data_IF_424902946673
#
_entry.id   IF_424902946673
#
_cell.length_a   1.000
_cell.length_b   1.000
_cell.length_c   1.000
_cell.angle_alpha   90.00
_cell.angle_beta   90.00
_cell.angle_gamma   90.00
#
_symmetry.space_group_name_H-M   'P 1'
#
loop_
_entity.id
_entity.type
_entity.pdbx_description
1 polymer ?
#
# COMPACT_ATOMS: atom_id res chain seq x y z
N UNK A 1 -52.41 -10.21 -56.83
CA UNK A 1 -52.92 -9.95 -55.32
C UNK A 1 -53.08 -10.85 -55.00
N UNK A 2 -52.98 -12.20 -54.09
CA UNK A 2 -52.36 -11.79 -52.90
C UNK A 2 -51.08 -13.58 -53.00
N UNK A 3 -49.71 -12.82 -52.73
CA UNK A 3 -48.69 -14.18 -52.52
C UNK A 3 -48.45 -14.68 -51.29
N UNK A 4 -48.71 -15.96 -50.92
CA UNK A 4 -48.59 -16.89 -49.72
C UNK A 4 -46.63 -16.42 -49.12
N UNK A 5 -46.63 -16.37 -48.15
CA UNK A 5 -45.52 -16.31 -47.11
C UNK A 5 -45.18 -17.33 -46.93
N UNK A 6 -44.21 -18.17 -46.86
CA UNK A 6 -43.86 -19.45 -46.08
C UNK A 6 -42.85 -18.88 -45.34
N UNK A 7 -43.10 -19.78 -43.98
CA UNK A 7 -42.23 -19.78 -42.29
C UNK A 7 -40.62 -19.85 -42.85
N UNK A 8 -39.73 -18.71 -42.21
CA UNK A 8 -38.40 -19.10 -42.54
C UNK A 8 -38.39 -19.23 -40.31
N UNK A 9 -37.64 -19.93 -40.00
CA UNK A 9 -36.96 -20.44 -38.87
C UNK A 9 -37.08 -19.48 -37.55
N UNK A 10 -36.97 -19.77 -37.02
CA UNK A 10 -36.61 -19.84 -35.28
C UNK A 10 -34.96 -19.28 -35.50
N UNK A 11 -34.09 -19.24 -34.96
CA UNK A 11 -32.97 -18.41 -35.05
C UNK A 11 -32.41 -19.05 -33.61
N UNK A 12 -32.37 -20.36 -33.20
CA UNK A 12 -31.85 -20.93 -31.75
C UNK A 12 -31.04 -19.28 -31.05
N UNK A 13 -30.81 -18.82 -30.13
CA UNK A 13 -30.17 -18.00 -29.17
C UNK A 13 -29.17 -19.32 -28.64
N UNK A 14 -27.83 -19.22 -28.93
CA UNK A 14 -26.66 -20.39 -27.85
C UNK A 14 -27.05 -19.82 -26.70
N UNK A 15 -27.35 -20.48 -25.56
CA UNK A 15 -26.81 -19.91 -24.56
C UNK A 15 -25.06 -19.98 -24.52
N UNK A 16 -24.02 -18.44 -24.45
CA UNK A 16 -23.08 -18.43 -24.02
C UNK A 16 -22.62 -18.84 -22.87
N UNK A 17 -21.98 -20.29 -22.79
CA UNK A 17 -21.36 -20.81 -21.48
C UNK A 17 -21.11 -19.47 -20.45
N UNK A 18 -21.45 -18.66 -19.18
CA UNK A 18 -20.90 -18.13 -18.39
C UNK A 18 -19.65 -18.98 -17.65
N UNK A 19 -18.93 -19.39 -17.93
CA UNK A 19 -18.16 -19.52 -17.23
C UNK A 19 -17.69 -18.91 -15.98
N UNK A 20 -17.86 -19.55 -14.98
CA UNK A 20 -17.34 -19.43 -13.58
C UNK A 20 -16.66 -18.50 -13.42
N UNK A 21 -17.02 -17.94 -12.43
CA UNK A 21 -16.43 -16.85 -11.60
C UNK A 21 -15.58 -17.54 -11.16
N UNK A 22 -14.56 -17.57 -11.18
CA UNK A 22 -13.19 -18.12 -9.83
C UNK A 22 -12.89 -16.72 -9.27
N UNK A 23 -13.17 -16.99 -8.18
CA UNK A 23 -12.26 -16.01 -6.85
C UNK A 23 -11.05 -15.74 -6.81
N UNK A 24 -10.86 -14.21 -6.83
CA UNK A 24 -9.38 -13.22 -6.43
C UNK A 24 -8.58 -14.23 -6.42
N UNK A 25 -7.93 -13.73 -8.07
CA UNK A 25 -6.34 -13.98 -8.64
C UNK A 25 -5.60 -12.18 -7.97
N UNK A 26 -5.38 -12.18 -6.84
CA UNK A 26 -5.08 -11.02 -6.34
C UNK A 26 -3.22 -11.42 -6.98
N UNK A 27 -2.88 -10.66 -7.59
CA UNK A 27 -1.68 -10.27 -8.15
C UNK A 27 -0.75 -10.48 -7.02
N UNK A 28 0.05 -11.29 -7.42
CA UNK A 28 1.57 -10.95 -6.42
C UNK A 28 2.03 -9.90 -6.63
N UNK A 29 1.70 -9.21 -5.32
CA UNK A 29 2.48 -7.72 -5.05
C UNK A 29 3.69 -8.29 -4.35
N UNK A 30 4.57 -7.68 -5.28
CA UNK A 30 5.89 -7.38 -5.33
C UNK A 30 6.53 -6.11 -4.58
N UNK A 31 6.64 -6.34 -3.35
CA UNK A 31 6.91 -4.74 -2.61
C UNK A 31 8.21 -4.14 -3.99
N UNK A 32 7.13 -3.41 -4.80
CA UNK A 32 8.32 -2.48 -5.87
C UNK A 32 9.54 -1.57 -4.70
N UNK A 33 10.32 -1.35 -5.34
CA UNK A 33 11.79 -0.37 -5.15
C UNK A 33 11.22 1.08 -4.48
N UNK A 34 11.22 1.26 -3.44
CA UNK A 34 10.89 2.74 -2.94
C UNK A 34 11.82 3.75 -3.63
N UNK A 35 11.26 4.63 -4.28
CA UNK A 35 12.28 5.85 -5.08
C UNK A 35 13.01 6.45 -3.98
N UNK A 36 14.03 7.36 -4.39
CA UNK A 36 14.84 7.92 -3.22
C UNK A 36 13.87 9.35 -2.83
N UNK A 37 14.34 8.82 -0.97
CA UNK A 37 13.71 10.39 -0.30
C UNK A 37 14.54 11.89 -0.20
N UNK A 38 13.20 12.54 0.41
CA UNK A 38 14.35 13.80 0.21
C UNK A 38 15.09 13.82 1.58
N UNK A 39 16.58 14.66 1.88
CA UNK A 39 16.61 14.97 2.77
C UNK A 39 15.87 14.93 4.07
N UNK A 40 16.44 14.18 5.41
CA UNK A 40 15.90 14.38 6.35
C UNK A 40 14.52 13.95 6.90
N UNK A 41 13.98 12.66 5.75
CA UNK A 41 13.56 11.46 5.70
C UNK A 41 14.05 10.40 6.17
N UNK A 42 13.51 9.52 7.14
CA UNK A 42 13.87 8.41 7.19
C UNK A 42 13.28 7.10 6.68
N UNK A 43 13.40 5.88 6.59
CA UNK A 43 12.73 4.51 5.60
C UNK A 43 13.25 3.81 7.26
N UNK A 44 12.34 3.09 7.42
CA UNK A 44 12.65 2.17 8.27
C UNK A 44 11.51 0.44 7.90
N UNK A 45 12.23 -0.62 7.97
CA UNK A 45 11.48 -2.22 7.67
C UNK A 45 11.12 -2.85 8.68
N UNK A 46 9.84 -2.52 9.43
CA UNK A 46 9.86 -2.59 10.56
C UNK A 46 9.63 -4.65 10.81
N UNK A 47 8.82 -4.89 9.58
CA UNK A 47 8.49 -6.18 9.31
C UNK A 47 9.20 -6.75 8.29
N UNK A 48 9.59 -8.01 7.78
CA UNK A 48 9.68 -8.66 6.40
C UNK A 48 8.51 -8.67 6.02
N UNK A 49 8.32 -8.32 4.30
CA UNK A 49 6.77 -7.82 3.58
C UNK A 49 5.95 -7.43 4.06
N UNK A 50 6.25 -6.55 5.26
CA UNK A 50 5.21 -5.00 5.12
C UNK A 50 5.34 -4.10 4.49
N UNK A 51 4.53 -3.27 3.89
CA UNK A 51 4.85 -1.78 3.66
C UNK A 51 6.42 -0.84 4.42
N UNK A 52 6.96 -0.73 3.64
CA UNK A 52 7.73 0.20 4.43
C UNK A 52 7.51 1.85 5.49
N UNK A 53 7.69 1.94 6.48
CA UNK A 53 7.17 3.21 7.29
C UNK A 53 8.35 4.25 6.81
N UNK A 54 7.58 5.43 6.84
CA UNK A 54 8.49 6.40 6.27
C UNK A 54 8.22 7.48 7.17
N UNK A 55 9.36 8.43 8.10
CA UNK A 55 8.94 9.21 8.79
C UNK A 55 9.86 10.64 8.33
N UNK A 56 9.22 11.55 8.23
CA UNK A 56 9.48 12.98 8.53
C UNK A 56 9.09 13.93 9.01
N UNK A 57 9.34 15.13 8.37
CA UNK A 57 8.87 16.53 9.29
C UNK A 57 7.70 16.65 8.92
N UNK A 58 6.57 16.42 7.79
CA UNK A 58 5.52 16.31 7.54
C UNK A 58 4.71 14.88 7.72
N UNK A 59 5.04 13.91 8.94
CA UNK A 59 4.37 12.70 9.34
C UNK A 59 5.29 11.27 9.15
N UNK A 60 4.38 10.71 9.40
CA UNK A 60 4.30 8.81 9.48
C UNK A 60 3.67 8.71 8.21
N UNK A 61 4.22 8.17 7.50
CA UNK A 61 3.59 7.59 6.07
C UNK A 61 4.20 5.59 6.20
N UNK A 62 3.32 5.29 5.52
CA UNK A 62 3.33 3.36 5.11
C UNK A 62 3.05 4.10 3.51
N UNK A 63 4.37 3.65 3.10
CA UNK A 63 4.27 3.41 1.86
C UNK A 63 4.19 2.45 0.96
N UNK A 64 3.59 1.84 -0.01
CA UNK A 64 3.15 0.85 -0.62
C UNK A 64 3.82 1.02 -2.18
N UNK A 65 4.83 0.65 -2.99
CA UNK A 65 4.99 0.80 -4.75
C UNK A 65 4.77 -0.39 -5.03
N UNK A 66 3.75 -0.66 -5.68
CA UNK A 66 2.69 -1.10 -7.07
C UNK A 66 3.53 -0.66 -8.40
N UNK A 67 4.19 -1.99 -9.32
CA UNK A 67 4.25 -1.70 -10.64
C UNK A 67 2.91 -2.39 -11.55
N UNK A 68 2.72 -1.60 -12.34
CA UNK A 68 1.80 -1.75 -12.81
C UNK A 68 1.86 -1.83 -14.35
N UNK A 69 3.50 -2.00 -14.61
CA UNK A 69 4.16 -2.33 -15.91
C UNK A 69 3.43 -1.69 -17.25
N UNK A 70 3.13 -0.32 -17.13
CA UNK A 70 2.92 -0.08 -18.27
C UNK A 70 0.94 0.40 -17.99
N UNK A 71 0.52 -0.51 -17.80
CA UNK A 71 -1.12 0.10 -17.21
C UNK A 71 -1.30 1.62 -16.75
N UNK A 72 -2.54 1.68 -17.27
CA UNK A 72 -3.66 2.77 -16.69
C UNK A 72 -3.73 3.09 -15.14
N UNK A 73 -4.01 3.54 -14.37
CA UNK A 73 -4.10 3.45 -13.31
C UNK A 73 -5.34 4.69 -12.81
N UNK A 74 -6.91 4.94 -12.64
CA UNK A 74 -7.49 5.57 -12.07
C UNK A 74 -8.41 5.76 -10.44
N UNK A 75 -7.90 6.75 -10.01
CA UNK A 75 -8.67 6.22 -8.46
C UNK A 75 -9.67 7.62 -8.57
N UNK A 76 -10.86 7.13 -7.72
CA UNK A 76 -12.00 7.84 -7.37
C UNK A 76 -12.45 7.13 -5.66
N UNK A 77 -13.87 7.73 -5.84
CA UNK A 77 -14.16 7.40 -4.32
C UNK A 77 -14.90 6.45 -4.25
N UNK A 78 -14.95 5.62 -6.00
CA UNK A 78 -15.68 3.79 -5.19
C UNK A 78 -14.57 2.82 -4.97
N UNK A 79 -13.03 3.32 -5.80
CA UNK A 79 -11.68 2.77 -5.61
C UNK A 79 -10.65 2.93 -6.64
N UNK A 80 -10.27 2.06 -6.61
CA UNK A 80 -8.96 2.08 -7.52
C UNK A 80 -9.24 1.06 -8.53
N UNK A 81 -9.14 1.95 -10.13
CA UNK A 81 -9.14 0.74 -11.31
C UNK A 81 -7.82 0.77 -11.60
N UNK A 82 -7.77 -0.20 -12.31
CA UNK A 82 -6.15 -0.89 -12.41
C UNK A 82 -6.26 -1.31 -14.06
N UNK A 83 -5.71 -0.69 -15.20
CA UNK A 83 -6.57 -1.12 -16.56
C UNK A 83 -8.47 -2.14 -17.12
N UNK A 84 -8.79 -0.77 -16.15
CA UNK A 84 -10.69 -1.33 -16.09
C UNK A 84 -10.82 -2.33 -14.98
N UNK A 85 -9.93 -2.59 -14.48
CA UNK A 85 -10.02 -4.37 -13.38
C UNK A 85 -10.34 -3.17 -11.92
N UNK A 86 -11.51 -3.23 -10.88
CA UNK A 86 -10.98 -2.80 -9.47
C UNK A 86 -10.40 -3.85 -8.86
N UNK A 87 -9.18 -3.07 -8.11
CA UNK A 87 -8.44 -3.57 -7.08
C UNK A 87 -8.62 -3.12 -5.54
N UNK A 88 -8.40 -3.45 -4.64
CA UNK A 88 -8.26 -3.46 -3.74
C UNK A 88 -7.35 -2.45 -2.72
N UNK A 89 -6.07 -1.97 -3.28
CA UNK A 89 -4.43 -1.86 -2.78
C UNK A 89 -4.82 -0.59 -1.62
N UNK A 90 -5.60 0.38 -1.73
CA UNK A 90 -6.28 1.45 -1.27
C UNK A 90 -6.35 0.93 0.37
N UNK A 91 -7.72 -0.16 0.34
CA UNK A 91 -8.30 -0.81 1.27
C UNK A 91 -6.98 -1.66 2.35
N UNK A 92 -6.10 -2.04 1.69
CA UNK A 92 -4.81 -2.81 1.76
C UNK A 92 -3.68 -2.11 2.59
N UNK A 93 -3.44 -0.77 1.79
CA UNK A 93 -2.96 0.24 2.22
C UNK A 93 -3.85 0.88 3.62
N UNK A 94 -4.80 1.71 3.98
CA UNK A 94 -5.54 1.75 4.90
C UNK A 94 -5.29 0.59 6.00
N UNK A 95 -5.54 -0.39 6.02
CA UNK A 95 -5.69 -1.38 6.83
C UNK A 95 -4.10 -1.74 7.21
N UNK A 96 -3.28 -1.25 6.49
CA UNK A 96 -1.79 -1.80 6.82
C UNK A 96 -1.30 -0.45 7.56
N UNK A 97 -1.59 1.38 7.09
CA UNK A 97 -1.14 1.96 8.34
C UNK A 97 -2.02 2.02 9.56
N UNK A 98 -3.17 1.90 9.53
CA UNK A 98 -3.87 1.31 11.32
C UNK A 98 -3.28 0.39 11.91
N UNK A 99 -2.83 -0.87 11.33
CA UNK A 99 -2.00 -1.93 11.97
C UNK A 99 -0.78 -1.40 12.60
N UNK A 100 -0.01 -0.60 11.72
CA UNK A 100 0.99 0.05 12.29
C UNK A 100 1.05 1.22 13.26
N UNK A 101 -0.10 1.90 13.16
CA UNK A 101 -0.40 3.16 14.45
C UNK A 101 -1.10 2.15 15.62
N UNK A 102 -1.67 1.27 15.13
CA UNK A 102 -1.65 0.92 16.47
C UNK A 102 -0.91 0.12 17.16
N UNK A 103 -0.07 -0.57 16.80
CA UNK A 103 1.21 -1.31 17.46
C UNK A 103 2.25 0.05 17.92
N UNK A 104 2.04 0.90 17.26
CA UNK A 104 2.68 2.03 18.03
C UNK A 104 2.35 2.78 18.69
N UNK A 105 1.07 3.29 19.14
CA UNK A 105 0.24 3.65 19.96
C UNK A 105 0.23 2.30 20.92
N UNK A 106 0.62 1.19 21.07
CA UNK A 106 1.22 0.40 22.43
C UNK A 106 2.29 0.73 23.11
N UNK A 107 2.95 1.35 22.52
CA UNK A 107 4.70 1.70 22.79
C UNK A 107 4.92 3.13 23.05
N UNK A 108 3.91 4.33 22.64
CA UNK A 108 3.97 5.41 22.91
C UNK A 108 2.91 6.06 22.65
N UNK A 109 2.99 7.43 22.90
CA UNK A 109 1.66 8.01 23.01
C UNK A 109 2.49 8.84 21.44
N UNK A 110 1.68 8.33 20.35
CA UNK A 110 2.00 8.83 18.79
C UNK A 110 0.90 9.77 18.37
N UNK A 111 1.91 11.28 18.10
CA UNK A 111 1.31 12.68 18.24
C UNK A 111 0.35 12.86 16.34
N UNK A 112 0.79 12.21 15.65
CA UNK A 112 -0.23 11.78 14.46
C UNK A 112 -0.75 10.29 13.65
N UNK A 113 -1.31 10.65 13.61
CA UNK A 113 -2.19 8.90 12.95
C UNK A 113 -1.18 9.14 11.55
N UNK A 114 -0.68 7.58 11.21
CA UNK A 114 -0.05 7.03 9.79
C UNK A 114 -0.84 7.24 8.71
N UNK A 115 -0.17 7.96 7.95
CA UNK A 115 -0.94 8.20 6.65
C UNK A 115 -0.46 7.19 5.85
N UNK A 116 -1.62 6.41 4.79
CA UNK A 116 -1.29 5.45 3.98
C UNK A 116 -0.72 6.32 2.67
N UNK A 117 0.00 5.86 2.01
CA UNK A 117 0.33 5.94 0.33
C UNK A 117 0.90 5.15 -0.19
N UNK A 118 -0.01 4.99 -1.52
CA UNK A 118 0.10 3.82 -2.58
C UNK A 118 0.83 4.82 -3.44
N UNK A 119 2.17 4.23 -4.30
CA UNK A 119 2.95 5.37 -5.07
C UNK A 119 2.75 4.01 -6.20
N UNK A 120 2.56 4.40 -7.45
CA UNK A 120 2.21 3.60 -8.55
C UNK A 120 3.42 3.55 -10.00
N UNK A 121 4.57 2.89 -10.14
CA UNK A 121 5.52 2.68 -10.81
C UNK A 121 4.64 2.31 -12.21
N UNK A 122 5.60 2.58 -13.39
CA UNK A 122 5.25 2.37 -14.58
C UNK A 122 4.04 2.76 -15.07
N UNK A 123 3.16 3.69 -14.50
CA UNK A 123 1.65 4.00 -14.86
C UNK A 123 1.49 4.76 -15.70
N UNK A 124 0.13 5.04 -16.16
CA UNK A 124 -0.44 6.70 -16.47
C UNK A 124 -1.86 6.54 -15.03
N UNK A 125 -0.86 7.25 -14.22
CA UNK A 125 -1.88 7.97 -13.19
C UNK A 125 -3.06 8.87 -13.59
N UNK A 126 -4.20 8.41 -13.64
CA UNK A 126 -5.52 9.51 -14.33
C UNK A 126 -6.32 10.16 -13.04
N UNK A 127 -6.45 9.87 -12.02
CA UNK A 127 -6.69 9.83 -10.71
C UNK A 127 -7.39 11.23 -10.61
N UNK A 128 -8.39 11.66 -9.68
CA UNK A 128 -9.56 12.91 -9.64
C UNK A 128 -8.11 13.77 -8.70
N UNK A 129 -7.81 14.48 -8.99
CA UNK A 129 -6.39 15.67 -8.00
C UNK A 129 -7.64 16.22 -7.07
N UNK A 130 -8.97 16.57 -7.51
CA UNK A 130 -9.62 17.65 -6.32
C UNK A 130 -10.24 16.88 -5.51
N UNK A 131 -10.52 15.65 -5.08
CA UNK A 131 -10.88 15.43 -4.06
C UNK A 131 -10.07 14.04 -3.10
N UNK A 132 -9.64 14.66 -1.67
CA UNK A 132 -8.83 13.32 -0.51
C UNK A 132 -9.44 12.16 -0.70
N UNK A 133 -8.81 11.35 -0.82
CA UNK A 133 -9.25 9.66 -0.51
C UNK A 133 -8.59 9.60 1.10
N UNK A 134 -8.94 8.99 1.71
CA UNK A 134 -8.41 8.28 2.88
C UNK A 134 -6.77 8.14 2.80
N UNK A 135 -6.41 7.28 0.97
CA UNK A 135 -4.99 7.15 0.83
C UNK A 135 -4.51 7.97 0.06
N UNK A 136 -3.25 8.60 0.01
CA UNK A 136 -2.36 9.06 -0.69
C UNK A 136 -2.14 8.68 -1.84
N UNK A 137 -2.73 8.32 -3.30
CA UNK A 137 -2.54 7.77 -4.42
C UNK A 137 -1.24 9.14 -6.06
N UNK A 138 -0.28 8.26 -5.95
CA UNK A 138 0.43 9.57 -6.98
C UNK A 138 1.56 8.20 -7.51
N UNK A 139 1.75 8.76 -8.35
CA UNK A 139 3.23 8.24 -9.33
C UNK A 139 4.40 7.77 -8.74
N UNK A 140 5.16 7.01 -8.52
CA UNK A 140 6.49 6.80 -7.78
C UNK A 140 7.23 7.97 -7.82
N UNK A 141 7.40 8.70 -9.00
CA UNK A 141 8.52 9.28 -9.62
C UNK A 141 7.87 10.92 -8.76
N UNK A 142 6.52 11.21 -8.61
CA UNK A 142 6.18 12.41 -7.48
C UNK A 142 6.55 12.31 -6.17
N UNK A 143 6.71 10.97 -5.20
CA UNK A 143 6.57 10.78 -4.18
C UNK A 143 7.56 11.64 -3.44
N UNK A 144 8.88 11.80 -3.72
CA UNK A 144 9.98 12.65 -3.12
C UNK A 144 9.40 14.00 -3.43
N UNK A 145 9.29 14.13 -4.12
CA UNK A 145 8.68 15.82 -4.61
C UNK A 145 7.69 16.16 -3.77
N UNK A 146 6.37 15.53 -3.39
CA UNK A 146 5.35 16.24 -2.65
C UNK A 146 5.96 15.63 -0.89
N UNK A 147 6.68 14.58 -0.63
CA UNK A 147 7.22 14.55 0.36
C UNK A 147 8.27 15.68 0.68
N UNK A 148 8.78 16.27 0.33
CA UNK A 148 9.43 17.66 0.55
C UNK A 148 8.69 18.98 0.20
N UNK A 149 7.33 18.32 -0.32
CA UNK A 149 6.05 19.89 -0.04
C UNK A 149 5.22 19.83 1.17
N UNK A 150 5.32 18.78 1.88
CA UNK A 150 4.63 19.03 3.08
C UNK A 150 4.98 19.74 4.09
N UNK A 151 4.08 20.18 4.59
CA UNK A 151 4.27 21.12 5.88
C UNK A 151 5.41 20.26 7.03
N UNK A 152 5.38 20.94 7.69
CA UNK A 152 6.76 20.47 8.90
C UNK A 152 5.64 20.15 9.98
N UNK A 153 4.85 19.10 10.08
CA UNK A 153 4.05 18.53 11.53
C UNK A 153 5.06 17.99 12.64
N UNK A 154 5.79 17.31 12.45
CA UNK A 154 6.80 17.19 13.29
C UNK A 154 8.54 17.69 13.32
N UNK A 155 8.65 17.92 14.84
CA UNK A 155 9.83 18.27 15.26
C UNK A 155 11.21 17.39 14.95
N UNK A 156 12.28 18.18 15.13
CA UNK A 156 13.56 16.85 15.40
C UNK A 156 13.64 16.10 15.92
N UNK A 157 13.17 16.44 17.31
CA UNK A 157 12.96 15.67 18.66
C UNK A 157 12.06 14.14 18.69
N UNK A 158 10.89 14.55 18.15
CA UNK A 158 9.73 13.67 17.95
C UNK A 158 10.13 12.63 16.85
N UNK A 159 10.44 13.33 16.17
CA UNK A 159 11.31 12.38 14.95
C UNK A 159 12.14 11.20 15.73
N UNK A 160 12.88 11.96 16.34
CA UNK A 160 14.38 10.78 16.57
C UNK A 160 13.71 9.94 17.55
N UNK A 161 12.79 10.38 18.96
CA UNK A 161 11.83 9.30 19.65
C UNK A 161 11.00 8.30 19.07
N UNK A 162 10.61 8.85 17.65
CA UNK A 162 9.89 8.02 16.87
C UNK A 162 10.91 6.73 15.76
N UNK A 163 11.62 7.34 15.48
CA UNK A 163 12.55 6.54 15.25
C UNK A 163 13.26 5.61 15.97
N UNK A 164 13.65 5.77 17.15
CA UNK A 164 14.29 5.08 18.32
C UNK A 164 12.93 3.40 18.35
N UNK A 165 11.64 4.27 18.96
CA UNK A 165 10.73 3.25 18.93
C UNK A 165 10.40 2.29 17.56
N UNK A 166 10.26 2.69 16.82
CA UNK A 166 10.36 2.01 15.18
C UNK A 166 11.37 1.19 15.44
N UNK A 167 13.10 1.94 15.20
CA UNK A 167 13.77 0.60 14.83
C UNK A 167 13.99 -0.78 16.44
N UNK A 168 13.16 -0.38 16.97
CA UNK A 168 12.77 -1.50 18.17
C UNK A 168 12.24 -2.67 17.46
N UNK A 169 13.20 -4.06 17.22
CA UNK A 169 12.08 -5.22 17.25
C UNK A 169 10.85 -5.30 18.41
N UNK A 170 10.96 -5.12 19.58
CA UNK A 170 10.21 -5.49 20.68
C UNK A 170 8.91 -4.58 19.74
N UNK A 171 8.86 -3.36 19.25
CA UNK A 171 7.54 -2.89 18.89
C UNK A 171 6.82 -3.83 18.04
N UNK A 172 6.93 -4.27 17.26
CA UNK A 172 6.75 -5.08 16.53
C UNK A 172 6.23 -6.35 16.71
N UNK A 173 6.27 -6.87 18.16
CA UNK A 173 6.46 -8.07 18.66
C UNK A 173 7.43 -9.04 18.19
N UNK A 174 8.72 -8.75 17.93
CA UNK A 174 9.96 -9.22 17.49
C UNK A 174 10.32 -9.93 18.74
N UNK A 175 10.37 -10.54 19.78
CA UNK A 175 11.03 -11.40 20.74
C UNK A 175 12.79 -11.41 20.47
N UNK A 176 13.74 -10.45 21.05
CA UNK A 176 14.57 -10.74 21.05
C UNK A 176 15.36 -12.28 21.41
N UNK A 177 15.56 -13.13 20.30
CA UNK A 177 16.00 -14.18 21.09
C UNK A 177 17.28 -13.98 21.73
N UNK A 178 17.61 -14.31 23.01
CA UNK A 178 18.62 -14.31 23.55
C UNK A 178 18.86 -15.97 23.35
N UNK A 179 19.99 -16.59 22.73
CA UNK A 179 20.58 -17.76 23.02
C UNK A 179 21.03 -18.34 24.28
N UNK A 180 20.90 -19.52 24.13
CA UNK A 180 21.73 -20.23 25.92
C UNK A 180 22.56 -19.83 25.73
N UNK A 181 22.68 -18.96 27.33
CA UNK A 181 24.24 -18.30 27.25
C UNK A 181 24.89 -19.37 28.20
N UNK A 182 26.15 -19.05 27.36
CA UNK A 182 27.89 -19.73 27.79
C UNK A 182 27.23 -21.15 27.45
N UNK A 183 28.51 -21.91 26.39
CA UNK A 183 28.45 -23.50 26.84
C UNK A 183 28.95 -23.98 28.35
N UNK A 184 28.53 -24.47 28.88
CA UNK A 184 29.18 -25.13 30.14
C UNK A 184 30.14 -25.57 30.42
N UNK A 185 31.64 -24.77 31.45
CA UNK A 185 32.38 -24.73 31.27
C UNK A 185 32.99 -26.43 31.84
N UNK A 186 34.42 -26.78 31.44
CA UNK A 186 34.81 -28.20 31.39
C UNK A 186 35.05 -28.21 33.07
N UNK A 187 34.66 -28.97 33.79
CA UNK A 187 34.96 -29.69 35.03
C UNK A 187 36.10 -30.09 34.99
N UNK A 188 37.19 -29.81 35.63
CA UNK A 188 38.77 -30.20 35.94
C UNK A 188 38.32 -32.26 36.36
#
# INVERSE_FOLDING_TARGET
MTHTLPSRRRAEAQPVSIRSTEPHAQLPTQPGTLPAMPAHWAVFHPLPAAAPLVVGPGGIFTVSVHDLAGDWAWADRRGLLVSGRRVDYLAEAEQQAERVFTRLRARMAVPAPVRPVLALDGARYLGLRDRPLPVKVLAARDLEGWLAGLPTVLRAIERMELAAVIDSPVTWGIRPRFGPGLPPRPRP
#
